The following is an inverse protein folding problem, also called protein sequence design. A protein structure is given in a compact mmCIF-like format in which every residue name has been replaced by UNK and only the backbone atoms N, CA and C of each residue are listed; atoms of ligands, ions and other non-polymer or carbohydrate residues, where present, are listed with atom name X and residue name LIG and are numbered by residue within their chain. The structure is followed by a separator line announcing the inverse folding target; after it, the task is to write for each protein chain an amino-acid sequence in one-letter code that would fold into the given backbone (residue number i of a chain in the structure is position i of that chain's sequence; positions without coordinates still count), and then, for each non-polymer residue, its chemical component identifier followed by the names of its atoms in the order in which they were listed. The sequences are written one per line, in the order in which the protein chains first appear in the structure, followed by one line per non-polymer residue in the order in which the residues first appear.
data_IF_802953417233
#
_entry.id   IF_802953417233
#
_cell.length_a   1.000
_cell.length_b   1.000
_cell.length_c   1.000
_cell.angle_alpha   90.00
_cell.angle_beta   90.00
_cell.angle_gamma   90.00
#
_symmetry.space_group_name_H-M   'P 1'
#
loop_
_entity.id
_entity.type
_entity.pdbx_description
1 polymer ?
#
# COMPACT_ATOMS: atom_id res chain seq x y z
N UNK A 1 17.59 -9.18 -4.38
CA UNK A 1 16.25 -9.76 -5.12
C UNK A 1 17.68 -10.58 -6.43
N UNK A 2 17.26 -11.76 -6.87
CA UNK A 2 17.71 -12.11 -8.35
C UNK A 2 17.53 -11.45 -9.13
N UNK A 3 16.65 -10.59 -9.65
CA UNK A 3 15.89 -9.67 -10.25
C UNK A 3 16.56 -8.43 -10.10
N UNK A 4 16.45 -7.39 -10.83
CA UNK A 4 17.02 -5.95 -10.51
C UNK A 4 15.78 -5.04 -9.90
N UNK A 5 14.28 -5.58 -10.07
CA UNK A 5 13.12 -5.08 -9.54
C UNK A 5 12.10 -6.25 -10.15
N UNK A 6 10.84 -6.32 -9.07
CA UNK A 6 9.81 -6.98 -9.32
C UNK A 6 8.95 -6.51 -11.00
N UNK A 7 9.63 -5.13 -11.45
CA UNK A 7 8.80 -4.92 -13.05
C UNK A 7 9.59 -5.85 -13.64
N UNK A 8 11.04 -5.59 -13.40
CA UNK A 8 12.01 -6.49 -14.50
C UNK A 8 11.93 -8.23 -14.42
N UNK A 9 10.77 -8.96 -13.17
CA UNK A 9 11.09 -10.21 -12.91
C UNK A 9 10.38 -10.92 -14.30
N UNK A 10 8.84 -10.37 -14.72
CA UNK A 10 8.15 -10.65 -15.27
C UNK A 10 8.58 -10.92 -16.82
N UNK A 11 9.24 -9.97 -17.05
CA UNK A 11 10.00 -9.56 -18.60
C UNK A 11 11.31 -10.55 -19.31
N UNK A 12 11.65 -10.83 -17.87
CA UNK A 12 13.41 -11.54 -17.90
C UNK A 12 12.56 -12.92 -17.91
N UNK A 13 11.88 -13.02 -17.17
CA UNK A 13 10.95 -14.76 -17.45
C UNK A 13 10.41 -15.08 -18.27
N UNK A 14 9.83 -14.27 -19.03
CA UNK A 14 9.22 -14.43 -20.43
C UNK A 14 10.13 -14.65 -21.87
N UNK A 15 11.27 -13.48 -21.89
CA UNK A 15 12.09 -13.91 -22.60
C UNK A 15 13.22 -15.01 -22.56
N UNK A 16 13.18 -15.44 -21.17
CA UNK A 16 13.68 -17.53 -21.06
C UNK A 16 12.79 -17.99 -21.46
N UNK A 17 11.13 -17.89 -21.39
CA UNK A 17 10.39 -18.60 -21.77
C UNK A 17 9.98 -19.17 -23.23
N UNK A 18 10.67 -17.88 -24.20
CA UNK A 18 10.65 -17.88 -25.33
C UNK A 18 11.76 -18.43 -26.01
N UNK A 19 13.12 -18.02 -25.26
CA UNK A 19 14.33 -18.51 -25.52
C UNK A 19 14.43 -20.40 -25.29
N UNK A 20 13.66 -20.77 -24.62
CA UNK A 20 13.71 -22.12 -24.23
C UNK A 20 12.63 -22.71 -25.12
N UNK A 21 11.70 -22.51 -25.76
CA UNK A 21 10.41 -23.01 -26.69
C UNK A 21 11.23 -22.95 -28.15
N UNK A 22 12.08 -22.23 -28.36
CA UNK A 22 13.66 -22.03 -29.49
C UNK A 22 14.19 -22.97 -29.12
N UNK A 23 14.85 -23.67 -28.60
CA UNK A 23 15.52 -24.30 -28.34
C UNK A 23 14.96 -25.75 -28.19
N UNK A 24 13.38 -25.85 -27.56
CA UNK A 24 12.71 -27.50 -27.92
C UNK A 24 12.39 -27.55 -29.54
N UNK A 25 12.16 -26.32 -30.32
CA UNK A 25 11.97 -26.36 -31.80
C UNK A 25 12.75 -27.02 -32.79
N UNK A 26 14.30 -26.56 -32.26
CA UNK A 26 15.45 -26.98 -32.62
C UNK A 26 15.99 -28.82 -32.21
N UNK A 27 15.45 -28.84 -30.99
CA UNK A 27 16.25 -30.00 -30.51
C UNK A 27 15.40 -30.49 -29.28
N UNK A 28 14.44 -31.52 -29.60
CA UNK A 28 13.27 -31.97 -28.50
C UNK A 28 13.95 -32.40 -27.40
N UNK A 29 13.04 -32.18 -26.12
CA UNK A 29 13.20 -32.91 -24.77
C UNK A 29 14.60 -32.22 -24.00
N UNK A 30 15.14 -30.97 -23.97
CA UNK A 30 15.75 -30.02 -23.10
C UNK A 30 15.08 -30.07 -21.59
N UNK A 31 16.10 -30.57 -20.51
CA UNK A 31 15.29 -30.30 -19.14
C UNK A 31 16.57 -29.19 -18.31
N UNK A 32 15.74 -28.49 -17.48
CA UNK A 32 16.72 -27.67 -16.71
C UNK A 32 16.07 -28.04 -15.34
N UNK A 33 17.37 -28.38 -14.77
CA UNK A 33 17.17 -29.15 -12.72
C UNK A 33 15.83 -30.30 -12.92
N UNK A 34 15.54 -30.87 -14.15
CA UNK A 34 14.79 -32.28 -14.14
C UNK A 34 13.41 -31.34 -14.66
N UNK A 35 12.96 -30.08 -15.15
CA UNK A 35 12.52 -29.70 -14.94
C UNK A 35 12.03 -29.34 -16.53
N UNK A 36 10.96 -29.69 -17.34
CA UNK A 36 10.66 -29.66 -18.75
C UNK A 36 10.00 -28.48 -19.07
N UNK A 37 9.93 -28.09 -20.54
CA UNK A 37 9.17 -26.76 -20.82
C UNK A 37 7.89 -26.49 -20.39
N UNK A 38 6.72 -27.58 -20.51
CA UNK A 38 5.69 -27.97 -20.59
C UNK A 38 5.35 -27.52 -18.71
N UNK A 39 6.38 -28.02 -17.70
CA UNK A 39 6.37 -27.71 -16.42
C UNK A 39 6.54 -26.20 -15.95
N UNK A 40 7.91 -26.07 -16.57
CA UNK A 40 7.90 -24.71 -16.26
C UNK A 40 6.92 -23.69 -16.86
N UNK A 41 6.33 -24.01 -17.84
CA UNK A 41 5.58 -22.80 -18.34
C UNK A 41 3.94 -22.73 -17.25
N UNK A 42 3.41 -23.58 -16.77
CA UNK A 42 2.72 -23.90 -16.09
C UNK A 42 3.24 -23.04 -14.31
N UNK A 43 4.74 -23.21 -14.29
CA UNK A 43 5.06 -22.51 -13.31
C UNK A 43 5.05 -21.05 -13.53
N UNK A 44 5.41 -20.96 -14.22
CA UNK A 44 5.49 -19.35 -14.84
C UNK A 44 4.03 -18.73 -14.86
N UNK A 45 3.20 -20.16 -15.28
CA UNK A 45 1.55 -18.92 -15.35
C UNK A 45 1.21 -19.06 -13.70
N UNK A 46 1.32 -19.87 -12.79
CA UNK A 46 1.23 -19.77 -11.50
C UNK A 46 1.57 -18.38 -10.79
N UNK A 47 3.27 -18.29 -11.35
CA UNK A 47 4.01 -16.79 -10.83
C UNK A 47 2.99 -15.84 -11.26
N UNK A 48 2.66 -15.88 -12.28
CA UNK A 48 1.84 -14.56 -12.62
C UNK A 48 0.46 -14.58 -12.46
N UNK A 49 -0.04 -15.28 -11.67
CA UNK A 49 -1.31 -15.01 -11.06
C UNK A 49 -1.18 -15.13 -9.30
N UNK A 50 0.22 -15.33 -8.82
CA UNK A 50 1.04 -14.97 -7.77
C UNK A 50 0.72 -13.00 -7.59
N UNK A 51 1.56 -12.64 -8.94
CA UNK A 51 1.85 -11.32 -8.89
C UNK A 51 0.43 -10.67 -8.51
N UNK A 52 -0.51 -10.93 -9.66
CA UNK A 52 -2.02 -10.80 -9.87
C UNK A 52 -2.52 -10.54 -8.29
N UNK A 53 -2.70 -11.61 -7.53
CA UNK A 53 -3.26 -11.98 -6.43
C UNK A 53 -2.12 -11.05 -5.03
N UNK A 54 -1.01 -10.90 -5.33
CA UNK A 54 -0.66 -9.73 -4.58
C UNK A 54 -0.87 -8.78 -4.69
N UNK A 55 -0.94 -7.58 -6.00
CA UNK A 55 -1.72 -6.64 -5.97
C UNK A 55 -2.92 -6.63 -5.68
N UNK A 56 -3.95 -7.81 -6.09
CA UNK A 56 -5.07 -7.35 -5.41
C UNK A 56 -5.23 -7.10 -3.94
N UNK A 57 -4.26 -8.09 -3.42
CA UNK A 57 -4.50 -8.14 -1.43
C UNK A 57 -4.25 -6.87 -0.97
N UNK A 58 -3.01 -6.50 -1.72
CA UNK A 58 -2.55 -5.25 -1.39
C UNK A 58 -3.32 -3.78 -2.03
N UNK A 59 -4.19 -3.88 -2.46
CA UNK A 59 -5.22 -3.16 -2.97
C UNK A 59 -6.47 -3.06 -1.92
N UNK A 60 -6.91 -4.00 -1.32
CA UNK A 60 -7.82 -4.61 -0.58
C UNK A 60 -7.56 -4.05 0.99
N UNK A 61 -6.00 -4.25 1.08
CA UNK A 61 -5.29 -3.62 2.20
C UNK A 61 -5.33 -1.82 2.12
N UNK A 62 -5.28 -1.54 1.59
CA UNK A 62 -5.36 0.45 1.17
C UNK A 62 -6.29 0.67 1.21
N UNK A 63 -7.33 -0.10 0.69
CA UNK A 63 -8.98 0.06 0.87
C UNK A 63 -9.81 0.51 2.54
N UNK A 64 -9.24 -0.41 2.94
CA UNK A 64 -9.19 -0.97 4.40
C UNK A 64 -8.16 0.22 5.44
N UNK A 65 -7.36 0.60 5.13
CA UNK A 65 -6.63 1.62 5.67
C UNK A 65 -7.57 3.00 5.46
N UNK A 66 -8.14 3.39 4.57
CA UNK A 66 -8.97 4.44 4.17
C UNK A 66 -10.23 4.52 4.95
N UNK A 67 -10.88 3.20 4.55
CA UNK A 67 -12.12 3.18 5.75
C UNK A 67 -12.04 3.28 7.10
N UNK A 68 -10.62 2.90 7.72
CA UNK A 68 -10.08 3.46 8.93
C UNK A 68 -10.17 5.07 9.14
N UNK A 69 -9.51 5.72 8.36
CA UNK A 69 -8.96 6.82 8.26
C UNK A 69 -10.32 8.11 8.26
N UNK A 70 -11.36 7.45 7.06
CA UNK A 70 -12.64 7.64 7.38
C UNK A 70 -13.53 7.73 8.59
N UNK A 71 -13.85 6.56 8.78
CA UNK A 71 -14.02 6.00 9.84
C UNK A 71 -14.12 6.83 11.31
N UNK A 72 -12.49 6.96 11.48
CA UNK A 72 -11.95 8.24 12.49
C UNK A 72 -12.12 9.41 12.36
N UNK A 73 -12.14 9.55 10.97
CA UNK A 73 -12.53 11.14 10.91
C UNK A 73 -13.85 12.07 11.64
N UNK A 74 -14.65 10.78 11.28
CA UNK A 74 -16.43 10.84 11.08
C UNK A 74 -16.62 10.58 12.78
N UNK A 75 -15.57 9.78 13.65
CA UNK A 75 -15.86 9.96 15.22
C UNK A 75 -15.23 11.23 15.71
N UNK A 76 -13.73 11.74 15.39
CA UNK A 76 -13.67 12.67 15.55
C UNK A 76 -14.44 13.76 15.70
N UNK A 77 -15.02 14.04 14.58
CA UNK A 77 -16.08 14.98 14.40
C UNK A 77 -17.19 15.28 15.50
N UNK A 78 -17.75 13.68 15.75
CA UNK A 78 -18.96 13.37 16.64
C UNK A 78 -18.13 13.63 18.38
N UNK A 79 -16.97 13.50 18.84
CA UNK A 79 -16.15 13.98 20.00
C UNK A 79 -16.16 15.45 19.76
N UNK A 80 -15.80 15.68 18.85
CA UNK A 80 -16.00 17.58 18.68
C UNK A 80 -16.73 17.97 19.11
N UNK A 81 -17.84 17.73 18.26
CA UNK A 81 -19.37 18.11 18.73
C UNK A 81 -19.63 17.69 19.98
N UNK A 82 -19.86 16.92 20.82
CA UNK A 82 -19.69 16.16 21.90
C UNK A 82 -19.46 17.41 23.14
N UNK A 83 -17.85 17.49 22.74
CA UNK A 83 -16.57 17.91 23.55
C UNK A 83 -17.58 20.14 23.34
N UNK A 84 -18.44 20.57 22.38
CA UNK A 84 -18.82 21.62 22.22
C UNK A 84 -20.20 22.23 22.89
N UNK A 85 -20.82 20.75 23.23
CA UNK A 85 -22.07 20.75 23.41
C UNK A 85 -22.65 20.27 25.07
N UNK A 86 -21.95 19.19 25.40
CA UNK A 86 -22.48 18.73 26.30
C UNK A 86 -21.95 20.01 27.46
N UNK A 87 -20.66 20.42 27.79
CA UNK A 87 -20.85 21.43 29.27
C UNK A 87 -22.08 22.37 28.93
N UNK A 88 -22.26 22.95 27.97
CA UNK A 88 -23.69 23.44 28.04
C UNK A 88 -24.81 22.63 28.73
N UNK A 89 -25.20 21.57 28.26
CA UNK A 89 -26.34 20.98 28.32
C UNK A 89 -26.10 19.92 29.30
N UNK A 90 -25.03 19.62 29.96
CA UNK A 90 -24.91 19.58 31.45
C UNK A 90 -24.58 20.32 32.36
N UNK A 91 -24.78 21.69 31.87
CA UNK A 91 -24.40 22.52 33.07
C UNK A 91 -25.04 22.28 34.42
N UNK A 92 -26.02 21.93 34.69
CA UNK A 92 -26.74 21.86 35.80
C UNK A 92 -26.54 20.45 36.93
N UNK A 93 -25.88 19.84 36.29
CA UNK A 93 -25.59 18.17 36.88
C UNK A 93 -23.66 18.39 37.02
N UNK A 94 -23.16 17.97 37.95
CA UNK A 94 -21.64 17.51 38.41
C UNK A 94 -20.76 17.09 37.19
N UNK A 95 -21.66 16.90 35.95
CA UNK A 95 -20.79 15.64 35.37
C UNK A 95 -20.39 17.38 34.21
N UNK A 96 -20.80 18.41 34.34
CA UNK A 96 -20.07 19.49 32.87
C UNK A 96 -18.43 19.63 32.83
N UNK A 97 -17.95 19.23 33.98
CA UNK A 97 -16.48 18.67 33.36
C UNK A 97 -15.76 17.94 33.06
N UNK A 98 -16.58 16.63 33.10
CA UNK A 98 -16.14 15.70 32.44
C UNK A 98 -16.24 15.23 31.05
N UNK A 99 -15.79 16.78 30.18
CA UNK A 99 -15.56 16.24 29.00
C UNK A 99 -14.32 15.65 28.59
N UNK A 100 -14.18 14.28 27.49
CA UNK A 100 -13.00 13.81 27.14
C UNK A 100 -12.24 14.61 26.02
N UNK A 101 -10.78 14.70 26.47
CA UNK A 101 -9.87 15.20 25.36
C UNK A 101 -10.33 14.69 23.66
N UNK A 102 -10.20 15.85 23.34
CA UNK A 102 -10.06 15.43 21.70
C UNK A 102 -8.71 15.12 21.04
N UNK A 103 -8.34 13.68 20.75
CA UNK A 103 -7.50 13.44 20.15
C UNK A 103 -6.11 14.28 19.13
N UNK A 104 -5.62 14.18 18.64
CA UNK A 104 -4.39 15.00 17.73
C UNK A 104 -5.38 13.75 16.03
N UNK A 105 -5.50 14.66 14.98
CA UNK A 105 -5.37 13.55 13.72
C UNK A 105 -4.83 12.87 13.83
N UNK A 106 -3.10 12.88 13.69
CA UNK A 106 -2.72 11.42 13.87
C UNK A 106 -2.46 10.72 15.13
N UNK A 107 -3.08 10.75 15.78
CA UNK A 107 -2.64 9.91 17.28
C UNK A 107 -3.04 9.01 16.63
N UNK A 108 -1.97 8.11 17.51
CA UNK A 108 -1.95 6.15 17.91
C UNK A 108 -3.61 6.09 18.58
N UNK A 109 -3.98 5.33 17.69
CA UNK A 109 -5.13 3.97 17.85
C UNK A 109 -5.22 4.22 19.66
N UNK A 110 -4.80 3.08 20.42
CA UNK A 110 -5.17 3.43 22.09
C UNK A 110 -5.29 4.73 22.65
N UNK A 111 -5.23 6.04 22.27
CA UNK A 111 -5.57 7.31 22.30
C UNK A 111 -6.67 7.69 21.65
N UNK A 112 -6.93 7.20 20.50
CA UNK A 112 -8.32 7.41 19.85
C UNK A 112 -9.09 6.52 20.88
N UNK A 113 -9.06 5.39 20.85
CA UNK A 113 -10.01 4.52 21.32
C UNK A 113 -10.59 4.57 22.58
N UNK A 114 -9.07 5.43 23.04
CA UNK A 114 -9.65 5.50 25.06
C UNK A 114 -10.39 6.85 25.13
N UNK A 115 -10.24 8.02 24.14
CA UNK A 115 -11.12 9.05 24.35
C UNK A 115 -12.34 8.58 23.80
N UNK A 116 -12.59 7.87 22.47
CA UNK A 116 -14.17 7.79 22.32
C UNK A 116 -14.79 7.14 23.27
N UNK A 117 -14.14 5.87 23.71
CA UNK A 117 -14.72 4.79 25.12
C UNK A 117 -15.25 6.40 26.75
N UNK A 118 -14.25 7.01 26.50
CA UNK A 118 -14.67 7.75 27.62
C UNK A 118 -15.65 8.51 27.55
N UNK A 119 -15.91 8.85 26.16
CA UNK A 119 -17.19 9.78 25.51
C UNK A 119 -18.06 8.72 25.79
N UNK A 120 -18.43 8.35 25.13
CA UNK A 120 -19.73 7.30 25.44
C UNK A 120 -20.16 6.62 26.80
N UNK A 121 -19.07 6.65 27.86
CA UNK A 121 -19.51 6.72 28.78
C UNK A 121 -19.48 7.81 30.00
N UNK A 122 -19.17 8.87 29.75
CA UNK A 122 -19.52 9.88 30.00
C UNK A 122 -20.74 10.43 29.69
N UNK A 123 -21.48 10.60 27.91
CA UNK A 123 -22.59 10.44 27.41
C UNK A 123 -23.61 9.22 28.26
N UNK A 124 -23.59 8.42 27.71
CA UNK A 124 -24.71 7.08 28.87
C UNK A 124 -24.77 7.39 30.50
N UNK A 125 -23.86 8.12 31.44
CA UNK A 125 -24.01 8.19 32.54
C UNK A 125 -24.89 9.70 32.70
N UNK A 126 -24.98 10.85 31.88
CA UNK A 126 -25.81 11.91 31.54
C UNK A 126 -27.31 11.28 31.14
N UNK A 127 -27.58 10.30 30.35
CA UNK A 127 -28.45 10.01 29.94
C UNK A 127 -29.18 9.14 30.83
N UNK A 128 -28.10 8.43 31.88
CA UNK A 128 -29.27 7.89 32.82
C UNK A 128 -29.47 8.76 34.10
N UNK A 129 -28.63 10.00 34.25
CA UNK A 129 -29.19 11.31 34.92
C UNK A 129 -30.56 12.07 34.76
N UNK A 130 -30.19 12.03 33.58
CA UNK A 130 -31.59 12.75 32.51
C UNK A 130 -32.76 12.26 32.68
N UNK A 131 -32.82 10.68 32.67
CA UNK A 131 -34.22 10.28 32.55
C UNK A 131 -34.85 9.34 33.54
N UNK A 132 -34.83 9.53 34.83
CA UNK A 132 -34.66 9.12 36.00
C UNK A 132 -36.58 9.84 36.64
N UNK A 133 -36.69 9.27 37.19
CA UNK A 133 -38.56 9.16 37.55
C UNK A 133 -39.45 10.25 37.66
N UNK A 134 -38.35 11.78 38.37
CA UNK A 134 -38.68 12.45 38.43
C UNK A 134 -38.43 14.16 37.34
N UNK A 135 -37.48 13.24 36.12
CA UNK A 135 -36.78 14.46 35.78
C UNK A 135 -37.61 14.54 34.16
N UNK A 136 -37.77 15.64 34.06
CA UNK A 136 -38.09 16.13 32.30
C UNK A 136 -37.49 16.26 31.46
N UNK A 137 -36.04 16.17 31.67
CA UNK A 137 -35.26 16.25 30.37
C UNK A 137 -34.97 15.30 29.71
N UNK A 138 -34.94 15.15 28.49
CA UNK A 138 -35.04 14.12 27.01
C UNK A 138 -33.55 13.86 27.29
N UNK A 139 -32.75 12.60 26.53
CA UNK A 139 -31.63 12.24 26.21
C UNK A 139 -31.14 12.89 25.43
N UNK A 140 -29.70 13.48 25.84
CA UNK A 140 -28.78 13.68 24.83
C UNK A 140 -28.52 13.65 23.60
N UNK A 141 -29.34 14.37 22.42
CA UNK A 141 -28.90 14.19 21.55
C UNK A 141 -27.64 15.70 20.89
N UNK A 142 -26.83 15.54 19.94
CA UNK A 142 -26.02 16.34 19.26
C UNK A 142 -26.84 17.43 18.32
N UNK A 143 -26.15 18.50 17.72
CA UNK A 143 -26.69 19.42 17.02
C UNK A 143 -26.92 18.53 15.48
N UNK A 144 -26.01 17.61 14.99
CA UNK A 144 -26.17 17.09 13.70
C UNK A 144 -27.41 15.57 14.55
N UNK A 145 -28.12 15.74 15.09
CA UNK A 145 -28.93 14.38 15.23
C UNK A 145 -28.11 13.02 15.92
N UNK A 146 -26.74 13.45 16.02
CA UNK A 146 -26.13 12.02 17.00
C UNK A 146 -26.49 11.92 18.42
N UNK A 147 -26.95 10.68 18.11
CA UNK A 147 -27.27 10.09 19.46
C UNK A 147 -26.24 9.05 20.15
N UNK A 148 -26.75 8.58 21.66
CA UNK A 148 -25.42 7.66 22.34
C UNK A 148 -25.71 6.35 21.30
N UNK A 149 -26.43 5.71 20.76
CA UNK A 149 -26.79 4.41 20.06
C UNK A 149 -25.99 4.46 18.74
N UNK A 150 -26.42 5.57 17.70
CA UNK A 150 -25.64 5.95 16.78
C UNK A 150 -23.99 6.09 16.70
N UNK A 151 -23.58 7.28 17.77
CA UNK A 151 -22.17 7.14 18.32
C UNK A 151 -21.66 6.09 18.86
N UNK A 152 -21.52 4.42 19.59
CA UNK A 152 -21.64 3.27 19.75
C UNK A 152 -21.63 2.69 18.61
N UNK A 153 -22.41 2.82 17.62
CA UNK A 153 -22.16 2.25 16.39
C UNK A 153 -21.02 2.20 15.58
N UNK A 154 -21.17 3.44 15.74
CA UNK A 154 -19.61 4.20 14.43
C UNK A 154 -18.41 4.16 15.46
N UNK A 155 -18.22 3.97 16.79
CA UNK A 155 -17.44 3.48 17.53
C UNK A 155 -17.40 2.22 17.39
N UNK A 156 -17.84 0.54 17.48
CA UNK A 156 -18.09 -0.21 16.84
C UNK A 156 -17.54 -0.43 15.62
N UNK A 157 -17.47 0.20 14.68
CA UNK A 157 -17.23 0.59 13.14
C UNK A 157 -16.32 0.59 13.07
N UNK A 158 -15.44 1.86 14.12
CA UNK A 158 -14.21 1.96 13.80
C UNK A 158 -13.33 1.18 14.19
N UNK A 159 -13.95 0.27 15.41
CA UNK A 159 -13.23 -0.89 16.29
C UNK A 159 -12.86 -2.15 15.20
N UNK A 160 -13.97 -2.25 14.17
CA UNK A 160 -13.86 -3.38 13.16
C UNK A 160 -12.83 -2.62 12.16
N UNK A 161 -12.95 -1.66 12.10
CA UNK A 161 -12.40 -0.99 10.55
C UNK A 161 -10.70 -1.13 10.87
N UNK A 162 -9.90 -1.11 12.45
CA UNK A 162 -8.73 -1.64 12.79
C UNK A 162 -8.57 -2.91 12.38
N UNK A 163 -9.51 -3.27 13.31
CA UNK A 163 -9.14 -5.41 12.66
C UNK A 163 -9.17 -5.48 11.56
N UNK A 164 -9.71 -4.58 10.47
CA UNK A 164 -10.09 -5.08 9.13
C UNK A 164 -8.99 -4.94 8.76
N UNK A 165 -7.79 -3.73 8.98
CA UNK A 165 -6.58 -3.48 8.35
C UNK A 165 -5.30 -4.36 8.33
N UNK A 166 -5.52 -4.95 9.99
CA UNK A 166 -4.52 -5.71 10.08
C UNK A 166 -4.62 -6.75 9.70
N UNK A 167 -5.73 -7.22 9.53
CA UNK A 167 -6.41 -8.77 8.94
C UNK A 167 -5.82 -8.40 7.10
N UNK A 168 -6.08 -7.70 6.53
CA UNK A 168 -5.78 -7.24 4.99
C UNK A 168 -4.58 -7.50 5.02
N UNK A 169 -4.04 -6.55 5.71
CA UNK A 169 -1.82 -6.27 6.08
C UNK A 169 -1.67 -8.13 5.87
N UNK A 170 -2.01 -8.69 7.10
CA UNK A 170 -1.58 -10.19 6.82
C UNK A 170 -1.99 -10.52 5.72
N UNK A 171 -3.10 -10.68 5.15
CA UNK A 171 -3.03 -11.54 3.74
C UNK A 171 -2.49 -10.73 2.51
N UNK A 172 -2.35 -9.98 2.61
CA UNK A 172 -1.28 -9.42 1.84
C UNK A 172 0.27 -9.59 1.66
N UNK A 173 0.94 -9.95 2.94
CA UNK A 173 1.97 -9.70 3.41
C UNK A 173 2.28 -11.55 2.58
N UNK A 174 1.27 -12.49 3.16
CA UNK A 174 1.18 -13.88 2.59
C UNK A 174 0.70 -14.22 1.17
N UNK A 175 0.14 -13.06 0.85
CA UNK A 175 0.46 -13.25 -0.86
C UNK A 175 1.52 -12.52 -1.65
N UNK A 176 2.52 -11.64 -0.73
CA UNK A 176 4.05 -11.40 -1.14
C UNK A 176 4.79 -12.53 -0.88
N UNK A 177 4.86 -12.76 0.26
CA UNK A 177 6.05 -14.15 0.48
C UNK A 177 5.45 -15.48 -0.36
N UNK A 178 4.24 -15.76 -0.31
CA UNK A 178 3.94 -16.91 -1.89
C UNK A 178 4.31 -16.05 -3.44
N UNK A 179 4.46 -14.98 -3.75
CA UNK A 179 5.27 -14.45 -5.12
C UNK A 179 6.87 -14.88 -4.68
N UNK A 180 7.15 -14.49 -3.61
CA UNK A 180 8.76 -13.73 -3.82
C UNK A 180 9.40 -15.53 -3.35
N UNK A 181 9.01 -16.58 -2.89
CA UNK A 181 9.19 -17.73 -2.87
C UNK A 181 9.16 -18.34 -3.97
N UNK A 182 8.28 -18.68 -4.98
CA UNK A 182 8.64 -18.69 -6.50
C UNK A 182 9.30 -18.13 -7.13
N UNK A 183 9.25 -16.40 -7.08
CA UNK A 183 10.53 -15.79 -7.62
C UNK A 183 11.88 -16.70 -7.59
N UNK A 184 12.33 -16.51 -5.97
CA UNK A 184 13.68 -16.88 -5.81
C UNK A 184 13.72 -18.55 -6.22
N UNK A 185 12.72 -19.38 -6.70
CA UNK A 185 12.72 -21.05 -7.25
C UNK A 185 12.67 -20.87 -9.13
N UNK A 186 12.12 -19.67 -9.58
CA UNK A 186 12.58 -19.44 -11.15
C UNK A 186 13.73 -19.01 -11.13
N UNK A 187 14.42 -18.30 -10.19
CA UNK A 187 15.38 -17.45 -10.38
C UNK A 187 17.07 -18.41 -10.60
N UNK A 188 16.75 -19.34 -9.77
CA UNK A 188 17.16 -20.77 -9.72
C UNK A 188 17.30 -21.65 -11.02
N UNK A 189 16.04 -21.68 -11.74
CA UNK A 189 16.30 -22.37 -12.73
C UNK A 189 17.02 -21.80 -13.76
N UNK A 190 16.38 -19.92 -13.81
CA UNK A 190 17.33 -19.31 -15.50
C UNK A 190 18.78 -19.60 -14.85
N UNK A 191 19.55 -19.60 -13.37
CA UNK A 191 20.91 -19.73 -13.48
C UNK A 191 22.00 -20.85 -13.85
N UNK A 192 20.96 -22.07 -14.14
CA UNK A 192 21.31 -23.36 -14.41
C UNK A 192 20.74 -23.88 -16.02
N UNK A 193 20.03 -22.57 -16.83
CA UNK A 193 19.27 -22.55 -17.96
C UNK A 193 20.90 -22.07 -18.95
N UNK A 194 21.40 -21.63 -18.96
CA UNK A 194 22.45 -21.28 -19.76
C UNK A 194 23.57 -22.87 -20.05
N UNK A 195 23.76 -23.45 -19.26
CA UNK A 195 24.60 -24.43 -19.20
C UNK A 195 24.11 -25.64 -19.78
N UNK A 196 22.76 -25.71 -19.39
CA UNK A 196 21.92 -26.63 -19.71
C UNK A 196 21.54 -26.74 -21.40
N UNK A 197 21.56 -25.36 -21.55
CA UNK A 197 21.38 -25.12 -23.51
C UNK A 197 22.89 -25.19 -24.06
N UNK A 198 23.86 -25.07 -23.43
CA UNK A 198 25.06 -25.67 -24.43
C UNK A 198 25.38 -27.02 -24.41
N UNK A 199 24.92 -27.21 -23.05
CA UNK A 199 25.38 -28.86 -23.36
C UNK A 199 24.22 -29.50 -23.88
N UNK A 200 23.24 -29.15 -24.60
CA UNK A 200 22.11 -29.60 -25.09
C UNK A 200 22.17 -29.67 -26.53
N UNK A 201 22.54 -28.02 -26.49
CA UNK A 201 22.80 -28.24 -28.35
C UNK A 201 24.06 -27.84 -28.81
N UNK A 202 25.21 -27.98 -27.96
CA UNK A 202 26.19 -27.97 -28.20
C UNK A 202 27.25 -26.79 -28.37
N UNK A 203 28.45 -26.38 -28.11
CA UNK A 203 28.93 -25.00 -27.60
C UNK A 203 28.89 -24.60 -28.68
N UNK A 204 29.24 -24.53 -29.93
CA UNK A 204 29.51 -23.53 -31.17
C UNK A 204 27.78 -22.86 -31.60
N UNK A 205 26.66 -24.31 -30.91
CA UNK A 205 25.13 -23.27 -31.48
C UNK A 205 24.90 -22.22 -31.66
N UNK A 206 24.55 -21.39 -32.31
CA UNK A 206 24.17 -19.88 -32.55
C UNK A 206 23.30 -19.34 -31.84
N UNK A 207 22.24 -20.21 -31.23
CA UNK A 207 21.30 -19.81 -29.92
C UNK A 207 21.92 -19.53 -28.81
N UNK A 208 23.05 -20.13 -28.78
CA UNK A 208 24.11 -19.95 -27.42
C UNK A 208 24.00 -18.43 -27.07
N UNK A 209 24.33 -17.22 -28.53
CA UNK A 209 24.78 -16.10 -28.49
C UNK A 209 23.50 -15.01 -28.52
N UNK A 210 22.41 -15.98 -28.08
CA UNK A 210 21.35 -15.17 -27.90
C UNK A 210 20.77 -15.72 -26.46
N UNK A 211 21.43 -16.59 -25.55
CA UNK A 211 20.63 -17.03 -24.46
C UNK A 211 19.92 -15.96 -23.36
N UNK A 212 19.49 -15.16 -23.01
CA UNK A 212 18.68 -14.11 -22.32
C UNK A 212 19.63 -13.96 -20.85
N UNK A 213 20.14 -12.82 -20.30
CA UNK A 213 20.52 -12.76 -18.97
C UNK A 213 19.60 -12.41 -17.88
N UNK A 214 19.98 -13.35 -17.00
CA UNK A 214 19.51 -12.75 -15.89
C UNK A 214 19.18 -11.51 -14.98
N UNK A 215 20.36 -10.60 -15.16
CA UNK A 215 20.32 -9.24 -14.93
C UNK A 215 21.41 -8.89 -15.64
N UNK A 216 21.35 -7.95 -17.00
CA UNK A 216 21.89 -7.00 -17.63
C UNK A 216 22.50 -6.09 -16.97
N UNK A 217 23.91 -5.95 -17.47
CA UNK A 217 24.87 -4.80 -16.54
C UNK A 217 24.34 -3.94 -16.32
N UNK A 218 25.51 -3.17 -15.03
CA UNK A 218 24.85 -1.81 -14.34
C UNK A 218 25.45 -0.91 -14.89
N UNK A 219 24.72 -0.36 -15.62
CA UNK A 219 24.39 1.34 -16.06
C UNK A 219 23.34 2.20 -15.13
N UNK A 220 24.06 2.40 -14.15
CA UNK A 220 23.31 3.18 -13.08
C UNK A 220 22.55 4.78 -13.50
N UNK A 221 21.13 4.75 -13.56
CA UNK A 221 20.86 5.90 -13.58
C UNK A 221 20.46 6.70 -12.51
N UNK A 222 20.97 7.77 -13.15
CA UNK A 222 20.75 8.63 -11.85
C UNK A 222 19.69 8.82 -10.41
N UNK A 223 19.57 8.83 -9.08
CA UNK A 223 18.71 8.51 -8.73
C UNK A 223 17.33 10.04 -8.85
N UNK A 224 16.36 9.87 -8.31
CA UNK A 224 15.66 11.30 -8.50
C UNK A 224 15.31 11.92 -7.19
N UNK A 225 15.81 13.56 -7.24
CA UNK A 225 15.69 13.97 -5.93
C UNK A 225 13.89 14.21 -5.65
N UNK A 226 13.50 13.97 -4.50
CA UNK A 226 11.88 14.16 -4.72
C UNK A 226 11.42 14.54 -3.30
N UNK A 227 10.49 15.87 -4.11
CA UNK A 227 9.91 16.71 -2.15
C UNK A 227 9.06 16.28 -2.40
N UNK A 228 8.16 16.07 -1.46
CA UNK A 228 6.39 16.08 -1.13
C UNK A 228 5.92 16.76 -0.14
N UNK A 229 4.94 18.07 -0.21
CA UNK A 229 3.79 18.67 0.65
C UNK A 229 2.51 18.34 0.39
N UNK A 230 2.14 18.58 1.99
CA UNK A 230 0.23 18.94 1.51
C UNK A 230 0.39 20.00 0.64
N UNK A 231 -0.81 20.04 -0.44
CA UNK A 231 -0.96 21.86 -0.89
C UNK A 231 -2.84 21.55 -0.54
N UNK A 232 -2.85 22.85 0.63
CA UNK A 232 -4.67 22.90 1.01
C UNK A 232 -4.87 23.78 -0.13
N UNK A 233 -4.79 24.43 -0.96
CA UNK A 233 -5.86 24.64 -2.28
C UNK A 233 -6.03 23.76 -3.16
N UNK A 234 -5.40 22.81 -3.66
CA UNK A 234 -5.53 21.50 -3.78
C UNK A 234 -5.99 20.40 -3.44
N UNK A 235 -6.01 20.62 -2.36
CA UNK A 235 -6.87 19.21 -1.45
C UNK A 235 -5.82 18.10 -1.73
N UNK A 236 -4.21 18.15 -1.78
CA UNK A 236 -3.80 17.16 -2.40
C UNK A 236 -2.47 17.09 -2.09
N UNK A 237 -1.60 15.82 -1.69
CA UNK A 237 -0.48 16.02 -2.05
C UNK A 237 0.31 16.18 -3.39
N UNK A 238 1.27 17.27 -3.16
CA UNK A 238 1.82 18.26 -4.64
C UNK A 238 3.47 17.59 -3.93
N UNK A 239 3.75 16.98 -5.33
CA UNK A 239 5.09 15.98 -5.33
C UNK A 239 5.69 16.98 -6.38
N UNK A 240 7.46 16.93 -6.09
CA UNK A 240 8.01 17.55 -7.36
C UNK A 240 9.48 17.15 -7.13
N UNK A 241 9.93 17.04 -8.05
CA UNK A 241 11.38 16.74 -8.17
C UNK A 241 12.61 16.79 -9.43
N UNK A 242 13.79 17.16 -9.36
CA UNK A 242 14.75 17.02 -10.44
C UNK A 242 15.38 15.95 -10.55
N UNK A 243 15.57 15.46 -11.90
CA UNK A 243 16.04 14.21 -12.78
C UNK A 243 17.28 14.66 -13.58
N UNK A 244 18.20 14.33 -13.03
CA UNK A 244 19.50 15.09 -14.17
C UNK A 244 19.80 13.50 -15.38
N UNK A 245 19.35 12.66 -15.22
CA UNK A 245 19.66 11.51 -16.04
C UNK A 245 19.17 11.89 -17.54
N UNK A 246 19.66 11.27 -18.58
CA UNK A 246 19.28 11.50 -19.96
C UNK A 246 18.48 9.46 -20.44
N UNK A 247 17.56 10.13 -21.38
CA UNK A 247 16.63 8.99 -21.77
C UNK A 247 15.56 8.09 -20.96
N UNK A 248 15.28 8.96 -19.74
CA UNK A 248 13.89 7.68 -19.33
C UNK A 248 12.45 7.73 -20.43
N UNK A 249 11.82 6.27 -19.98
CA UNK A 249 10.80 6.67 -20.57
C UNK A 249 9.47 7.08 -20.15
N UNK A 250 9.57 6.73 -18.49
CA UNK A 250 8.63 7.76 -17.61
C UNK A 250 9.06 7.66 -16.31
N UNK A 251 8.49 8.34 -15.64
CA UNK A 251 8.26 8.40 -13.92
C UNK A 251 7.64 7.24 -13.64
N UNK A 252 7.90 6.43 -12.65
CA UNK A 252 6.95 5.78 -11.77
C UNK A 252 6.52 6.42 -10.30
N UNK A 253 5.61 6.87 -9.71
CA UNK A 253 5.39 7.17 -8.47
C UNK A 253 4.92 5.55 -7.94
N UNK A 254 5.55 5.10 -6.79
CA UNK A 254 5.52 4.28 -5.97
C UNK A 254 4.71 4.89 -4.34
N UNK A 255 4.30 3.88 -3.76
CA UNK A 255 4.04 4.27 -2.55
C UNK A 255 4.14 2.96 -1.93
N UNK A 256 3.93 3.36 -0.22
CA UNK A 256 4.15 2.56 0.97
C UNK A 256 3.04 2.52 1.87
N UNK A 257 1.91 1.57 1.81
CA UNK A 257 0.98 1.89 3.05
C UNK A 257 1.21 1.96 4.64
N UNK A 258 2.10 1.45 4.93
CA UNK A 258 2.83 0.58 6.31
C UNK A 258 3.40 2.18 7.06
N UNK A 259 3.91 1.94 8.11
CA UNK A 259 4.49 3.27 8.98
C UNK A 259 5.89 3.22 8.17
N UNK A 260 6.58 2.51 7.78
CA UNK A 260 7.97 2.49 7.14
C UNK A 260 7.56 2.18 5.67
N UNK A 261 8.52 2.97 4.80
CA UNK A 261 8.52 2.30 3.67
C UNK A 261 9.22 0.62 3.46
N UNK A 262 8.71 0.59 2.75
CA UNK A 262 9.47 -1.43 2.16
C UNK A 262 9.32 -1.37 1.12
N UNK A 263 10.64 -1.53 0.04
CA UNK A 263 10.57 -1.79 -1.32
C UNK A 263 9.62 -2.69 -1.93
N UNK A 264 9.68 -4.17 -0.77
CA UNK A 264 9.29 -5.13 -0.88
C UNK A 264 7.66 -5.17 -0.93
N UNK A 265 6.99 -4.02 -0.50
CA UNK A 265 5.77 -4.25 -0.58
C UNK A 265 5.29 -2.34 -0.60
N UNK A 266 5.77 -2.05 -1.88
CA UNK A 266 5.17 -0.99 -2.40
C UNK A 266 4.69 -1.17 -3.82
N UNK A 267 3.65 0.15 -4.22
CA UNK A 267 3.06 -0.08 -5.18
C UNK A 267 3.19 0.36 -6.16
N UNK A 268 2.88 0.76 -7.47
CA UNK A 268 2.48 1.85 -8.41
C UNK A 268 1.53 2.52 -8.25
N UNK A 269 1.66 3.82 -7.83
CA UNK A 269 0.42 4.79 -7.76
C UNK A 269 0.12 5.09 -9.42
N UNK A 270 0.63 5.77 -9.99
CA UNK A 270 0.62 6.29 -11.30
C UNK A 270 1.95 6.29 -12.27
N UNK A 271 1.74 5.58 -13.51
CA UNK A 271 2.86 6.47 -14.65
C UNK A 271 2.83 7.64 -14.81
N UNK A 272 4.06 8.39 -14.88
CA UNK A 272 4.37 10.04 -14.87
C UNK A 272 5.13 10.31 -16.00
N UNK A 273 4.19 11.42 -17.15
CA UNK A 273 5.46 11.79 -18.58
C UNK A 273 6.54 11.86 -18.31
N UNK A 274 8.26 11.62 -18.90
CA UNK A 274 9.17 11.93 -18.31
C UNK A 274 9.11 13.49 -18.65
N UNK A 275 8.46 14.33 -18.96
CA UNK A 275 8.71 15.64 -19.08
C UNK A 275 8.00 16.22 -18.31
N UNK A 276 7.02 15.92 -16.96
CA UNK A 276 7.01 16.54 -15.69
C UNK A 276 7.72 16.61 -14.74
N UNK A 277 7.63 17.53 -13.99
CA UNK A 277 8.77 17.68 -12.63
C UNK A 277 7.71 18.00 -11.50
N UNK A 278 6.46 17.88 -11.21
CA UNK A 278 5.33 17.62 -10.37
C UNK A 278 3.87 17.40 -11.05
N UNK A 279 3.29 16.25 -10.05
CA UNK A 279 2.56 15.35 -9.71
C UNK A 279 1.52 15.74 -8.11
N UNK A 280 0.04 15.44 -8.84
CA UNK A 280 -0.82 15.93 -7.56
C UNK A 280 -1.52 14.83 -7.10
N UNK A 281 -1.45 14.26 -5.86
CA UNK A 281 -1.65 12.90 -5.59
C UNK A 281 -2.94 13.13 -4.39
N UNK A 282 -3.93 12.38 -4.03
CA UNK A 282 -5.04 11.95 -2.88
C UNK A 282 -4.52 10.50 -2.44
N UNK A 283 -3.72 9.68 -3.47
CA UNK A 283 -4.04 8.19 -3.07
C UNK A 283 -3.20 7.66 -1.79
N UNK A 284 -4.05 7.11 -1.13
CA UNK A 284 -4.18 6.72 0.20
C UNK A 284 -4.04 7.98 1.13
N UNK A 285 -4.42 8.99 0.79
CA UNK A 285 -4.80 10.37 2.09
C UNK A 285 -6.18 10.75 1.81
N UNK A 286 -7.16 9.80 2.02
CA UNK A 286 -8.40 9.76 2.13
C UNK A 286 -9.49 10.70 3.24
N UNK A 287 -8.70 11.19 4.25
CA UNK A 287 -9.41 11.92 5.30
C UNK A 287 -8.21 12.62 5.83
N UNK A 288 -8.69 13.38 7.00
CA UNK A 288 -7.67 14.20 7.69
C UNK A 288 -6.91 12.64 8.28
N UNK A 289 -5.64 13.74 8.99
CA UNK A 289 -4.71 12.54 9.37
C UNK A 289 -4.38 11.29 8.86
N UNK A 290 -4.44 11.13 7.70
CA UNK A 290 -3.86 9.88 6.50
C UNK A 290 -2.90 10.05 6.78
N UNK A 291 -1.70 9.22 6.35
CA UNK A 291 -0.45 8.87 6.00
C UNK A 291 -0.10 8.16 4.58
N UNK A 292 0.86 9.07 3.85
CA UNK A 292 0.95 8.08 2.53
C UNK A 292 2.54 8.02 2.78
N UNK A 293 3.37 7.50 2.34
CA UNK A 293 4.99 7.74 2.10
C UNK A 293 4.93 7.05 0.59
N UNK A 294 5.75 8.04 -0.36
CA UNK A 294 6.26 7.63 -1.45
C UNK A 294 7.70 7.90 -1.83
N UNK A 295 7.71 7.22 -3.27
CA UNK A 295 9.14 7.23 -3.74
C UNK A 295 8.75 7.39 -5.37
N UNK A 296 9.97 8.01 -6.19
CA UNK A 296 9.72 8.29 -7.32
C UNK A 296 10.93 7.44 -8.13
N UNK A 297 10.58 6.38 -9.10
CA UNK A 297 11.56 5.67 -9.22
C UNK A 297 11.92 6.33 -11.37
N UNK A 298 12.62 6.57 -11.64
CA UNK A 298 12.75 6.55 -12.55
C UNK A 298 13.47 5.52 -13.76
N UNK A 299 12.29 5.28 -14.76
CA UNK A 299 12.44 3.81 -15.63
C UNK A 299 12.88 4.34 -16.64
N UNK A 300 13.72 3.43 -17.15
CA UNK A 300 14.01 3.61 -19.23
C UNK A 300 13.24 2.81 -19.95
N UNK A 301 13.59 3.16 -21.07
CA UNK A 301 12.95 2.19 -22.09
C UNK A 301 13.40 0.93 -22.29
N UNK A 302 14.78 0.52 -21.66
CA UNK A 302 15.25 -0.93 -21.25
C UNK A 302 15.01 -1.89 -20.24
N UNK A 303 13.87 -1.04 -19.68
CA UNK A 303 13.42 -1.35 -18.23
C UNK A 303 14.67 -0.88 -16.88
N UNK A 304 15.65 -0.21 -16.86
CA UNK A 304 16.31 0.16 -15.92
C UNK A 304 15.97 0.84 -15.01
N UNK A 305 15.74 0.57 -13.86
CA UNK A 305 14.91 1.94 -12.65
C UNK A 305 16.48 2.47 -11.89
N UNK A 306 15.93 3.34 -11.50
CA UNK A 306 16.69 4.18 -10.07
C UNK A 306 15.77 4.77 -8.94
N UNK A 307 15.75 5.14 -7.79
CA UNK A 307 14.65 5.22 -7.08
C UNK A 307 15.34 6.38 -6.46
N UNK A 308 14.52 7.43 -5.93
CA UNK A 308 13.95 8.62 -4.84
C UNK A 308 14.24 8.22 -3.54
N UNK A 309 15.13 8.97 -2.36
CA UNK A 309 14.51 8.63 -1.25
C UNK A 309 13.06 8.60 -1.06
N UNK A 310 12.72 8.10 0.17
CA UNK A 310 11.24 8.05 1.03
C UNK A 310 10.70 9.05 0.93
N UNK A 311 9.78 10.06 0.93
CA UNK A 311 9.28 11.43 1.10
C UNK A 311 7.31 10.90 1.94
N UNK A 312 7.17 11.00 3.40
CA UNK A 312 6.06 11.51 3.90
C UNK A 312 5.32 12.44 3.93
N UNK A 313 4.20 12.38 3.94
CA UNK A 313 2.76 13.46 3.22
C UNK A 313 2.02 12.68 4.52
N UNK A 314 1.14 14.09 5.44
CA UNK A 314 0.41 13.66 6.19
C UNK A 314 -0.66 14.15 5.49
N UNK A 315 -2.01 14.49 5.39
CA UNK A 315 -3.25 15.27 5.33
C UNK A 315 -3.20 15.78 6.70
N UNK A 316 -3.65 17.00 6.86
CA UNK A 316 -3.64 17.45 7.92
C UNK A 316 -4.88 17.64 8.67
#
# INVERSE_FOLDING_TARGET
MPFRSLGSALPTLHHFTEHWTQVEAESPGMTVRGVDLATWEQAFGTLRALYEDAIHKDSHWQIAIGDRDVRREAMREHLRLFRSEFPTKAKKTPLWQLVPKLPRAYAQQPEILTALRDCARVWNVYNQHSTGPNTSAKPLVLSDGTTLERFCQGFSNLRNAYQNVLEAERRAMGARESRDRMLLRAAEYMRYYDKAVVVHLGPDHPLNASIPELCPPDCELPCPELECAWDEEADKAKLTWTYDGEEIDHFELRYHAGPRYAAAGEHSCQKIDPGLREFHTRFCLLATGSIALYKLYAVAKDGRESASHSVRVIRP
#
